data_IF_193193057542
#
_entry.id   IF_193193057542
#
_cell.length_a   1.000
_cell.length_b   1.000
_cell.length_c   1.000
_cell.angle_alpha   90.00
_cell.angle_beta   90.00
_cell.angle_gamma   90.00
#
_symmetry.space_group_name_H-M   'P 1'
#
loop_
_entity.id
_entity.type
_entity.pdbx_description
1 polymer ?
#
# COMPACT_ATOMS: atom_id res chain seq x y z
N UNK A 1 -28.74 1.25 -15.28
CA UNK A 1 -28.55 1.04 -13.82
C UNK A 1 -27.40 0.46 -13.41
N UNK A 2 -27.04 -0.61 -13.78
CA UNK A 2 -25.12 -0.91 -13.42
C UNK A 2 -24.45 0.21 -14.04
N UNK A 3 -24.38 0.97 -14.36
CA UNK A 3 -23.73 2.06 -14.30
C UNK A 3 -22.77 2.72 -13.28
N UNK A 4 -24.07 3.72 -13.02
CA UNK A 4 -24.19 4.26 -11.91
C UNK A 4 -23.59 3.28 -10.10
N UNK A 5 -24.04 2.27 -10.43
CA UNK A 5 -23.36 1.42 -9.31
C UNK A 5 -21.87 0.93 -9.38
N UNK A 6 -21.04 0.83 -10.43
CA UNK A 6 -19.78 0.70 -10.90
C UNK A 6 -18.90 2.00 -10.27
N UNK A 7 -19.46 3.10 -10.94
CA UNK A 7 -18.73 4.50 -10.36
C UNK A 7 -18.26 4.63 -9.04
N UNK A 8 -20.09 4.47 -8.50
CA UNK A 8 -20.24 4.82 -7.08
C UNK A 8 -19.58 3.77 -6.06
N UNK A 9 -19.23 2.59 -6.39
CA UNK A 9 -18.00 1.69 -6.14
C UNK A 9 -16.90 1.78 -6.13
N UNK A 10 -16.01 2.22 -7.35
CA UNK A 10 -14.45 2.68 -7.63
C UNK A 10 -14.52 3.74 -6.97
N UNK A 11 -15.48 5.01 -6.62
CA UNK A 11 -14.99 6.40 -5.97
C UNK A 11 -15.20 5.85 -4.30
N UNK A 12 -16.02 5.01 -3.90
CA UNK A 12 -15.82 4.61 -2.91
C UNK A 12 -14.15 4.19 -2.12
N UNK A 13 -14.09 2.73 -3.39
CA UNK A 13 -12.78 1.98 -2.96
C UNK A 13 -11.60 3.55 -3.09
N UNK A 14 -11.34 4.46 -3.87
CA UNK A 14 -10.59 5.17 -4.45
C UNK A 14 -10.49 6.48 -2.81
N UNK A 15 -11.80 6.25 -2.86
CA UNK A 15 -11.89 7.49 -1.28
C UNK A 15 -11.44 6.93 -0.20
N UNK A 16 -11.20 5.60 -0.16
CA UNK A 16 -10.95 4.85 0.79
C UNK A 16 -9.32 4.76 1.03
N UNK A 17 -9.11 4.41 0.10
CA UNK A 17 -7.25 4.12 -0.58
C UNK A 17 -7.13 5.70 0.16
N UNK A 18 -7.49 6.38 -0.41
CA UNK A 18 -6.64 8.14 -0.57
C UNK A 18 -6.83 8.43 0.75
N UNK A 19 -8.38 8.31 1.71
CA UNK A 19 -8.00 8.58 3.04
C UNK A 19 -7.20 8.05 3.89
N UNK A 20 -7.20 6.75 3.77
CA UNK A 20 -5.43 6.28 4.58
C UNK A 20 -4.34 6.86 4.60
N UNK A 21 -4.18 6.34 3.20
CA UNK A 21 -3.35 7.18 2.53
C UNK A 21 -2.88 8.98 3.41
N UNK A 22 -3.40 9.42 3.27
CA UNK A 22 -3.31 10.72 3.88
C UNK A 22 -2.57 10.72 4.90
N UNK A 23 -3.78 9.41 5.97
CA UNK A 23 -3.53 9.33 6.96
C UNK A 23 -2.32 8.77 7.42
N UNK A 24 -1.45 7.71 6.43
CA UNK A 24 -0.14 7.40 6.77
C UNK A 24 0.72 8.63 6.69
N UNK A 25 0.50 9.51 5.61
CA UNK A 25 1.27 10.13 4.97
C UNK A 25 1.60 11.30 5.93
N UNK A 26 0.61 12.53 6.39
CA UNK A 26 0.77 13.65 6.92
C UNK A 26 0.24 13.25 8.63
N UNK A 27 0.10 12.34 9.04
CA UNK A 27 -0.63 12.03 10.55
C UNK A 27 0.61 10.98 11.32
N UNK A 28 0.79 10.02 10.71
CA UNK A 28 1.68 8.75 10.93
C UNK A 28 3.44 9.20 11.04
N UNK A 29 3.07 9.44 9.35
CA UNK A 29 4.54 9.47 8.80
C UNK A 29 5.43 10.68 9.68
N UNK A 30 5.26 12.24 9.75
CA UNK A 30 5.69 13.12 10.88
C UNK A 30 6.07 12.88 12.34
N UNK A 31 5.17 11.91 12.76
CA UNK A 31 5.78 11.37 14.30
C UNK A 31 6.38 10.21 14.13
N UNK A 32 7.90 10.75 14.15
CA UNK A 32 8.57 9.30 14.77
C UNK A 32 8.91 8.33 15.64
N UNK A 33 8.03 8.45 16.53
CA UNK A 33 7.59 8.33 17.71
C UNK A 33 6.74 6.62 17.39
N UNK A 34 5.95 7.10 16.20
CA UNK A 34 4.93 6.13 15.74
C UNK A 34 5.38 5.41 14.39
N UNK A 35 5.77 6.00 13.52
CA UNK A 35 6.46 5.92 12.42
C UNK A 35 7.73 5.35 12.41
N UNK A 36 8.44 5.49 13.60
CA UNK A 36 9.69 4.39 13.46
C UNK A 36 9.35 3.04 13.54
N UNK A 37 8.78 2.53 14.78
CA UNK A 37 8.66 1.13 14.67
C UNK A 37 7.61 0.49 13.55
N UNK A 38 6.64 1.08 12.85
CA UNK A 38 6.28 0.58 11.99
C UNK A 38 7.03 0.70 10.39
N UNK A 39 8.32 1.37 10.48
CA UNK A 39 9.18 1.47 9.58
C UNK A 39 9.81 0.12 9.70
N UNK A 40 10.43 -0.19 10.78
CA UNK A 40 11.01 -1.29 11.33
C UNK A 40 10.33 -2.64 10.76
N UNK A 41 8.99 -2.91 11.36
CA UNK A 41 8.00 -3.81 10.71
C UNK A 41 8.29 -3.96 9.41
N UNK A 42 8.10 -3.06 8.50
CA UNK A 42 7.89 -3.14 7.13
C UNK A 42 9.16 -3.10 6.14
N UNK A 43 10.03 -2.57 7.00
CA UNK A 43 11.26 -2.92 6.62
C UNK A 43 12.10 -4.90 7.19
N UNK A 44 11.05 -5.30 7.91
CA UNK A 44 11.87 -6.53 8.56
C UNK A 44 11.18 -7.53 7.06
N UNK A 45 9.70 -7.45 6.99
CA UNK A 45 8.89 -8.01 6.09
C UNK A 45 9.51 -7.49 4.71
N UNK A 46 10.08 -6.92 4.01
CA UNK A 46 10.68 -6.45 2.87
C UNK A 46 12.02 -7.00 2.93
N UNK A 47 13.12 -6.71 3.95
CA UNK A 47 14.13 -7.73 4.27
C UNK A 47 13.99 -9.35 4.24
N UNK A 48 13.17 -9.66 4.74
CA UNK A 48 13.00 -11.30 4.32
C UNK A 48 12.59 -11.43 3.27
N UNK A 49 11.70 -10.98 2.27
CA UNK A 49 11.77 -10.83 0.82
C UNK A 49 12.63 -10.46 -0.09
N UNK A 50 13.39 -9.82 0.48
CA UNK A 50 14.70 -9.41 -0.57
C UNK A 50 16.05 -10.12 0.00
N UNK A 51 15.69 -11.16 0.91
CA UNK A 51 17.18 -12.60 1.12
C UNK A 51 17.80 -12.60 -0.37
N UNK A 52 16.49 -13.07 -0.93
CA UNK A 52 16.41 -13.45 -2.44
C UNK A 52 17.35 -12.44 -3.41
N UNK A 53 18.90 -12.48 -3.43
CA UNK A 53 19.38 -10.99 -4.29
C UNK A 53 18.83 -11.73 -6.06
N UNK A 54 18.11 -12.50 -5.58
CA UNK A 54 17.84 -12.94 -7.43
C UNK A 54 16.61 -11.55 -7.84
N UNK A 55 16.80 -11.07 -8.95
CA UNK A 55 15.82 -10.09 -9.33
C UNK A 55 13.92 -10.64 -9.67
N UNK A 56 14.75 -11.54 -10.36
CA UNK A 56 13.57 -12.31 -10.68
C UNK A 56 12.74 -13.17 -9.43
N UNK A 57 13.00 -13.58 -8.51
CA UNK A 57 12.31 -14.29 -7.42
C UNK A 57 11.39 -13.08 -6.69
N UNK A 58 12.05 -11.76 -6.54
CA UNK A 58 11.69 -10.58 -5.95
C UNK A 58 10.78 -10.35 -6.77
N UNK A 59 10.76 -10.12 -7.94
CA UNK A 59 9.79 -9.89 -8.78
C UNK A 59 8.16 -10.65 -8.90
N UNK A 60 8.80 -12.51 -8.65
CA UNK A 60 7.80 -13.30 -8.97
C UNK A 60 6.19 -12.63 -6.97
N UNK A 61 7.71 -12.50 -6.31
CA UNK A 61 6.81 -12.70 -5.02
C UNK A 61 5.97 -10.92 -4.67
N UNK A 62 6.23 -10.50 -5.44
CA UNK A 62 5.58 -9.04 -5.80
C UNK A 62 4.41 -9.02 -6.74
N UNK A 63 4.55 -10.22 -7.69
CA UNK A 63 3.74 -10.57 -8.60
C UNK A 63 2.27 -11.40 -7.98
N UNK A 64 2.84 -12.42 -7.05
CA UNK A 64 2.03 -13.15 -6.20
C UNK A 64 1.24 -12.66 -4.96
N UNK A 65 1.77 -11.79 -4.37
CA UNK A 65 1.30 -10.38 -3.67
C UNK A 65 -0.10 -9.84 -3.86
N UNK A 66 0.37 -9.08 -4.99
CA UNK A 66 -0.88 -8.25 -6.02
C UNK A 66 -1.58 -8.88 -6.04
N UNK A 67 -1.45 -10.01 -7.07
CA UNK A 67 -2.02 -11.29 -7.57
C UNK A 67 -3.15 -11.60 -6.53
N UNK A 68 -2.75 -12.35 -5.39
CA UNK A 68 -3.30 -12.42 -4.44
C UNK A 68 -4.71 -11.12 -3.86
N UNK A 69 -3.79 -10.17 -3.44
CA UNK A 69 -4.64 -8.98 -3.22
C UNK A 69 -5.77 -8.54 -4.07
N UNK A 70 -5.37 -8.69 -5.46
CA UNK A 70 -6.58 -8.19 -6.44
C UNK A 70 -7.45 -9.22 -6.53
N UNK A 71 -7.17 -10.78 -6.06
CA UNK A 71 -8.19 -11.91 -5.77
C UNK A 71 -8.81 -11.82 -4.68
N UNK A 72 -8.11 -11.49 -3.90
CA UNK A 72 -9.23 -10.97 -2.62
C UNK A 72 -10.30 -9.56 -2.80
N UNK A 73 -9.69 -9.03 -3.22
CA UNK A 73 -10.42 -7.20 -3.62
C UNK A 73 -11.82 -7.87 -4.41
N UNK A 74 -11.54 -8.76 -5.55
CA UNK A 74 -12.60 -9.10 -6.33
C UNK A 74 -13.97 -10.09 -5.84
N UNK A 75 -13.10 -11.08 -5.19
CA UNK A 75 -13.97 -11.87 -4.14
C UNK A 75 -14.52 -11.19 -3.33
N UNK A 76 -13.86 -10.55 -2.27
CA UNK A 76 -14.27 -9.66 -1.33
C UNK A 76 -15.30 -8.67 -1.47
N UNK A 77 -15.93 -8.19 -2.96
CA UNK A 77 -16.39 -7.27 -3.43
C UNK A 77 -17.78 -8.06 -2.77
N UNK A 78 -17.96 -9.35 -3.38
CA UNK A 78 -19.38 -10.55 -2.96
C UNK A 78 -19.51 -10.33 -1.49
N UNK A 79 -19.02 -10.07 -0.76
CA UNK A 79 -19.06 -10.56 0.77
C UNK A 79 -19.02 -8.72 1.64
N UNK A 80 -20.13 -8.20 1.19
CA UNK A 80 -20.77 -6.73 1.62
C UNK A 80 -19.61 -5.50 1.24
N UNK A 81 -17.97 -6.31 0.66
CA UNK A 81 -17.29 -5.13 0.48
C UNK A 81 -16.10 -5.21 2.00
N UNK A 82 -16.26 -6.12 3.01
CA UNK A 82 -15.55 -6.04 4.16
C UNK A 82 -14.60 -5.84 3.73
N UNK A 83 -13.87 -7.59 3.15
CA UNK A 83 -12.46 -8.16 2.79
C UNK A 83 -11.76 -6.70 1.99
N UNK A 84 -12.73 -6.11 0.74
CA UNK A 84 -12.31 -5.37 0.07
C UNK A 84 -11.55 -3.92 0.41
N UNK A 85 -12.89 -3.37 1.66
CA UNK A 85 -12.39 -2.32 2.24
C UNK A 85 -10.95 -2.39 3.31
N UNK A 86 -10.70 -3.85 4.19
CA UNK A 86 -9.59 -4.05 4.58
C UNK A 86 -8.70 -3.50 3.50
N UNK A 87 -8.33 -4.66 2.45
CA UNK A 87 -7.41 -4.40 1.68
C UNK A 87 -7.06 -2.77 1.37
N UNK A 88 -7.68 -2.12 1.06
CA UNK A 88 -7.68 -0.67 0.57
C UNK A 88 -7.42 0.12 1.64
N UNK A 89 -7.95 -0.19 2.53
CA UNK A 89 -7.59 0.33 4.27
C UNK A 89 -5.86 0.54 4.68
N UNK A 90 -5.21 -1.23 4.90
CA UNK A 90 -4.11 -1.53 4.39
C UNK A 90 -3.19 -1.38 4.14
N UNK A 91 -3.24 -1.06 2.34
CA UNK A 91 -2.77 -0.67 1.21
C UNK A 91 -2.52 1.11 1.40
N UNK A 92 -3.41 1.58 1.22
CA UNK A 92 -3.57 3.13 1.57
C UNK A 92 -2.56 3.60 2.74
N UNK A 93 -2.43 3.27 3.58
CA UNK A 93 -1.96 3.57 5.09
C UNK A 93 -0.97 3.20 5.17
N UNK A 94 -0.12 1.63 4.55
CA UNK A 94 1.37 1.70 4.42
C UNK A 94 2.04 1.89 3.35
N UNK A 95 1.33 2.70 2.43
CA UNK A 95 2.07 3.45 1.16
C UNK A 95 2.24 4.83 1.47
N UNK A 96 0.88 5.75 2.35
CA UNK A 96 1.47 6.72 3.02
C UNK A 96 2.21 6.70 3.97
N UNK A 97 2.41 6.02 4.93
CA UNK A 97 3.73 6.03 5.91
C UNK A 97 5.24 5.89 5.38
N UNK A 98 5.16 4.56 4.17
CA UNK A 98 6.71 4.80 3.54
C UNK A 98 6.67 6.17 2.66
N UNK A 99 5.43 6.77 1.89
CA UNK A 99 5.74 8.04 1.21
C UNK A 99 6.16 8.76 2.14
N UNK A 100 5.33 9.12 3.24
CA UNK A 100 5.58 10.70 4.08
C UNK A 100 6.81 10.30 4.64
N UNK A 101 7.05 9.11 5.19
CA UNK A 101 8.11 9.05 5.78
C UNK A 101 9.66 8.92 4.76
N UNK A 102 9.97 8.99 3.45
CA UNK A 102 10.66 8.34 3.12
C UNK A 102 10.93 10.30 2.46
N UNK A 103 9.53 10.88 2.39
CA UNK A 103 9.42 12.33 2.34
C UNK A 103 10.18 13.45 2.64
N UNK A 104 9.92 13.02 3.98
CA UNK A 104 10.60 13.94 5.04
C UNK A 104 12.20 13.54 5.42
N UNK A 105 12.99 12.09 4.49
CA UNK A 105 14.07 12.31 4.53
C UNK A 105 15.03 12.46 3.71
N UNK A 106 14.68 12.23 2.21
CA UNK A 106 14.93 12.38 0.86
C UNK A 106 14.49 13.82 -0.25
N UNK A 107 13.51 14.21 0.35
CA UNK A 107 12.29 15.21 -0.38
C UNK A 107 11.61 14.50 -1.23
N UNK A 108 10.64 15.20 -1.36
CA UNK A 108 9.13 14.04 -2.29
C UNK A 108 9.54 13.84 -3.55
N UNK A 109 10.57 14.66 -4.76
CA UNK A 109 10.82 14.19 -5.55
C UNK A 109 11.58 13.02 -5.51
N UNK A 110 12.62 12.60 -4.89
CA UNK A 110 13.22 11.41 -4.29
C UNK A 110 12.55 9.94 -3.93
N UNK A 111 11.72 10.65 -3.09
CA UNK A 111 10.79 9.11 -2.21
C UNK A 111 9.78 8.45 -3.45
N UNK A 112 9.15 9.48 -4.33
CA UNK A 112 8.75 9.53 -5.12
C UNK A 112 9.07 8.11 -6.10
N UNK A 113 10.49 8.72 -6.98
CA UNK A 113 11.19 7.85 -7.74
C UNK A 113 11.57 6.75 -6.71
N UNK A 114 11.50 6.63 -5.58
CA UNK A 114 12.45 5.75 -4.85
C UNK A 114 10.82 4.52 -5.01
N UNK A 115 9.94 4.69 -4.43
CA UNK A 115 8.26 4.01 -4.53
C UNK A 115 8.44 3.65 -5.42
N UNK A 116 7.76 3.85 -6.89
CA UNK A 116 7.82 4.16 -7.50
C UNK A 116 8.01 2.44 -8.86
N UNK A 117 10.00 2.20 -8.14
CA UNK A 117 10.31 1.09 -8.79
C UNK A 117 10.75 -0.03 -7.82
N UNK A 118 10.08 0.30 -6.31
CA UNK A 118 10.52 -0.39 -5.27
C UNK A 118 8.92 -1.01 -5.57
N UNK A 119 7.62 -0.36 -6.10
CA UNK A 119 6.22 -0.31 -6.06
C UNK A 119 5.54 -0.04 -4.37
N UNK A 120 4.36 0.74 -5.06
CA UNK A 120 3.27 0.51 -4.56
C UNK A 120 2.45 -0.69 -3.81
N UNK A 121 3.29 -1.98 -4.26
CA UNK A 121 3.38 -3.00 -4.66
C UNK A 121 4.14 -4.05 -3.79
N UNK A 122 5.16 -3.76 -3.17
CA UNK A 122 5.44 -4.37 -2.18
C UNK A 122 4.88 -4.59 -0.69
N UNK A 123 3.46 -4.10 -0.77
CA UNK A 123 2.51 -3.78 0.29
C UNK A 123 1.08 -5.01 0.38
#
# INVERSE_FOLDING_TARGET
MFENSFTNSLIASLAIFIVFFLIGCFVIAPNEEIAVPIMNVITEEMGALAMNDDPLILMFQIFLNNLSASVILFVGGTVLGIATGYVLLTNGFFIGVVMGYMANIKGIALSVVSIVPHGIFEL
#
